data_IF_890505916328
#
_entry.id   IF_890505916328
#
_cell.length_a   1.000
_cell.length_b   1.000
_cell.length_c   1.000
_cell.angle_alpha   90.00
_cell.angle_beta   90.00
_cell.angle_gamma   90.00
#
_symmetry.space_group_name_H-M   'P 1'
#
loop_
_entity.id
_entity.type
_entity.pdbx_description
1 polymer ?
#
# COMPACT_ATOMS: atom_id res chain seq x y z
N UNK A 1 42.35 4.54 -7.07
CA UNK A 1 40.98 4.57 -6.26
C UNK A 1 40.66 5.98 -5.49
N UNK A 2 41.48 6.49 -5.62
CA UNK A 2 40.99 8.25 -4.92
C UNK A 2 40.57 8.90 -6.30
N UNK A 3 41.01 8.86 -7.40
CA UNK A 3 40.72 9.68 -8.43
C UNK A 3 39.13 9.35 -9.36
N UNK A 4 38.55 8.01 -8.85
CA UNK A 4 37.09 7.70 -9.17
C UNK A 4 36.23 7.99 -8.32
N UNK A 5 36.82 8.60 -7.00
CA UNK A 5 35.93 9.16 -5.80
C UNK A 5 35.87 10.33 -6.01
N UNK A 6 36.84 11.37 -6.81
CA UNK A 6 36.60 12.47 -7.04
C UNK A 6 35.64 13.05 -8.42
N UNK A 7 35.75 12.10 -9.00
CA UNK A 7 34.83 12.06 -10.36
C UNK A 7 33.28 12.32 -10.08
N UNK A 8 33.16 11.41 -8.93
CA UNK A 8 31.73 11.30 -8.74
C UNK A 8 31.46 12.66 -7.95
N UNK A 9 30.62 13.50 -8.51
CA UNK A 9 30.09 15.09 -7.70
C UNK A 9 30.12 15.27 -6.59
N UNK A 10 29.78 16.45 -5.92
CA UNK A 10 30.38 16.18 -4.25
C UNK A 10 29.25 15.65 -3.07
N UNK A 11 29.87 15.24 -2.35
CA UNK A 11 28.66 14.51 -1.51
C UNK A 11 27.91 14.72 -1.35
N UNK A 12 27.64 16.15 -1.16
CA UNK A 12 26.42 16.83 -0.85
C UNK A 12 25.68 17.12 -1.74
N UNK A 13 25.17 17.39 -3.05
CA UNK A 13 24.53 16.45 -3.84
C UNK A 13 23.86 15.04 -4.05
N UNK A 14 24.81 14.15 -3.76
CA UNK A 14 24.00 12.56 -3.52
C UNK A 14 23.24 12.82 -1.79
N UNK A 15 23.28 13.37 -0.80
CA UNK A 15 22.58 13.57 -0.11
C UNK A 15 21.92 14.43 0.18
N UNK A 16 21.79 15.19 -0.64
CA UNK A 16 20.37 16.31 -0.98
C UNK A 16 19.46 15.43 -1.91
N UNK A 17 20.03 14.70 -2.64
CA UNK A 17 19.04 13.75 -3.92
C UNK A 17 18.42 12.39 -2.73
N UNK A 18 19.41 12.12 -1.78
CA UNK A 18 19.05 10.76 -1.36
C UNK A 18 17.80 11.67 -0.02
N UNK A 19 17.89 12.72 0.34
CA UNK A 19 17.17 13.27 1.26
C UNK A 19 15.74 13.88 0.87
N UNK A 20 15.74 14.19 -0.66
CA UNK A 20 14.62 14.40 -1.44
C UNK A 20 13.84 13.13 -1.43
N UNK A 21 14.38 11.95 -1.95
CA UNK A 21 13.65 10.64 -1.91
C UNK A 21 13.10 10.10 -0.65
N UNK A 22 13.94 10.56 0.25
CA UNK A 22 13.44 10.11 1.67
C UNK A 22 11.99 10.85 2.16
N UNK A 23 12.27 12.78 1.73
CA UNK A 23 10.79 12.63 1.97
C UNK A 23 9.79 12.13 1.22
N UNK A 24 10.02 12.16 -0.33
CA UNK A 24 8.89 11.66 -0.94
C UNK A 24 8.21 9.88 -0.46
N UNK A 25 9.21 9.25 -0.15
CA UNK A 25 9.08 8.21 0.73
C UNK A 25 7.91 8.32 1.63
N UNK A 26 8.71 8.83 3.14
CA UNK A 26 7.42 9.43 3.82
C UNK A 26 6.11 10.06 3.87
N UNK A 27 6.43 11.02 2.26
CA UNK A 27 5.22 11.43 1.86
C UNK A 27 4.02 10.17 2.05
N UNK A 28 4.69 9.56 0.67
CA UNK A 28 3.93 8.15 0.34
C UNK A 28 3.45 7.28 1.29
N UNK A 29 3.82 6.84 2.55
CA UNK A 29 4.09 6.46 3.92
C UNK A 29 2.33 6.66 4.74
N UNK A 30 2.82 8.11 4.47
CA UNK A 30 2.24 8.89 5.02
C UNK A 30 0.80 8.96 4.53
N UNK A 31 0.54 9.35 3.55
CA UNK A 31 -0.75 9.15 2.48
C UNK A 31 -1.46 7.50 2.50
N UNK A 32 -0.51 6.56 2.24
CA UNK A 32 -1.31 5.59 2.64
C UNK A 32 -1.88 4.89 3.83
N UNK A 33 -1.15 5.65 5.30
CA UNK A 33 -1.70 5.45 6.22
C UNK A 33 -3.01 5.91 6.51
N UNK A 34 -2.95 7.36 5.80
CA UNK A 34 -3.85 7.74 5.92
C UNK A 34 -5.46 7.29 5.39
N UNK A 35 -5.30 6.63 4.25
CA UNK A 35 -6.10 6.07 3.23
C UNK A 35 -6.53 4.87 4.21
N UNK A 36 -5.77 3.77 4.42
CA UNK A 36 -5.88 2.81 5.95
C UNK A 36 -6.79 2.93 6.67
N UNK A 37 -6.29 4.18 7.39
CA UNK A 37 -6.64 4.23 8.72
C UNK A 37 -8.51 4.68 8.52
N UNK A 38 -8.73 5.77 7.42
CA UNK A 38 -10.13 5.63 6.94
C UNK A 38 -11.00 4.62 6.52
N UNK A 39 -10.41 4.21 5.79
CA UNK A 39 -10.84 2.91 5.19
C UNK A 39 -11.53 1.98 6.67
N UNK A 40 -10.67 1.68 7.32
CA UNK A 40 -11.06 0.74 8.75
C UNK A 40 -11.87 1.72 9.58
N UNK A 41 -11.76 3.02 9.22
CA UNK A 41 -12.91 3.75 10.19
C UNK A 41 -14.15 3.48 9.76
N UNK A 42 -14.20 3.51 8.42
CA UNK A 42 -15.90 3.12 7.91
C UNK A 42 -16.13 1.78 8.10
N UNK A 43 -15.44 0.63 7.64
CA UNK A 43 -15.94 -0.31 7.83
C UNK A 43 -16.15 -0.84 9.57
N UNK A 44 -15.84 -0.27 10.57
CA UNK A 44 -15.95 -0.55 11.74
C UNK A 44 -17.51 0.64 12.29
N UNK A 45 -17.29 1.45 11.86
CA UNK A 45 -18.88 2.63 11.87
C UNK A 45 -20.17 2.29 10.93
N UNK A 46 -19.71 1.44 9.88
CA UNK A 46 -20.60 0.64 8.93
C UNK A 46 -21.22 -0.23 9.98
N UNK A 47 -20.26 -1.56 10.63
CA UNK A 47 -20.59 -2.52 11.87
C UNK A 47 -21.63 -1.68 12.85
N UNK A 48 -20.37 -0.79 13.72
CA UNK A 48 -21.42 -0.25 14.59
C UNK A 48 -22.63 0.20 14.42
N UNK A 49 -22.89 1.22 13.31
CA UNK A 49 -24.05 1.29 13.13
C UNK A 49 -25.27 0.47 13.18
N UNK A 50 -25.27 -0.50 11.88
CA UNK A 50 -25.97 -1.78 12.16
C UNK A 50 -26.29 -2.23 12.94
N UNK A 51 -25.15 -2.55 14.44
CA UNK A 51 -25.18 -3.29 15.36
C UNK A 51 -26.20 -2.09 16.21
N UNK A 52 -26.32 -0.92 16.22
CA UNK A 52 -27.06 0.19 17.09
C UNK A 52 -28.70 0.22 16.67
N UNK A 53 -28.41 0.46 15.27
CA UNK A 53 -29.74 -0.07 14.74
C UNK A 53 -30.52 -1.32 15.16
N UNK A 54 -29.81 -2.46 15.59
CA UNK A 54 -30.89 -3.96 15.69
C UNK A 54 -31.03 -3.81 17.02
N UNK A 55 -29.42 -2.96 17.63
CA UNK A 55 -30.06 -3.03 19.16
C UNK A 55 -31.09 -2.41 19.70
N UNK A 56 -31.56 -1.00 18.70
CA UNK A 56 -32.99 -0.37 19.19
C UNK A 56 -33.90 -1.15 18.92
N UNK A 57 -34.25 -1.48 17.58
CA UNK A 57 -35.40 -2.69 17.58
C UNK A 57 -35.32 -3.95 18.97
N UNK A 58 -34.42 -4.08 19.08
CA UNK A 58 -34.64 -5.12 20.27
C UNK A 58 -35.36 -4.28 21.43
N UNK A 59 -34.39 -3.54 22.12
CA UNK A 59 -35.01 -2.66 23.22
C UNK A 59 -36.08 -1.92 23.09
N UNK A 60 -36.65 -1.82 21.39
CA UNK A 60 -37.98 -1.32 21.35
C UNK A 60 -39.22 -2.45 22.53
N UNK A 61 -38.57 -3.56 21.46
CA UNK A 61 -39.48 -4.85 22.11
C UNK A 61 -39.36 -5.18 23.22
N UNK A 62 -38.72 -4.23 24.43
CA UNK A 62 -38.52 -4.29 25.51
C UNK A 62 -39.28 -3.37 26.56
N UNK A 63 -39.03 -2.37 25.90
CA UNK A 63 -39.27 -0.91 26.62
C UNK A 63 -40.12 -0.24 25.40
N UNK A 64 -41.74 -0.21 25.59
CA UNK A 64 -42.16 0.44 23.95
C UNK A 64 -42.29 1.83 24.17
N UNK A 65 -42.46 2.39 25.09
CA UNK A 65 -42.58 4.07 25.87
C UNK A 65 -41.75 4.49 25.81
N UNK A 66 -40.42 4.23 26.25
CA UNK A 66 -38.97 4.69 26.62
C UNK A 66 -38.62 5.61 24.96
N UNK A 67 -38.41 6.52 25.38
CA UNK A 67 -37.09 7.71 24.74
C UNK A 67 -35.70 6.72 24.16
N UNK A 68 -35.91 5.90 24.90
CA UNK A 68 -33.83 5.24 24.52
C UNK A 68 -33.68 4.33 23.21
N UNK A 69 -34.41 3.72 23.17
CA UNK A 69 -34.82 3.18 21.46
C UNK A 69 -34.50 3.95 20.49
N UNK A 70 -35.15 4.94 20.60
CA UNK A 70 -35.25 6.22 19.43
C UNK A 70 -33.55 6.77 19.44
N UNK A 71 -33.27 7.27 20.62
CA UNK A 71 -31.98 7.76 20.97
C UNK A 71 -31.17 7.13 20.47
N UNK A 72 -30.61 5.50 20.30
CA UNK A 72 -30.25 4.51 20.01
C UNK A 72 -30.48 4.70 18.44
N UNK A 73 -31.11 4.77 17.86
CA UNK A 73 -31.32 4.62 16.61
C UNK A 73 -31.57 5.75 15.82
N UNK A 74 -31.38 6.63 16.41
CA UNK A 74 -31.09 8.16 16.02
C UNK A 74 -29.04 8.32 15.83
N UNK A 75 -28.75 7.89 16.91
CA UNK A 75 -26.78 7.66 17.04
C UNK A 75 -26.74 6.78 15.57
N UNK A 76 -26.91 5.30 15.69
CA UNK A 76 -26.97 4.13 14.83
C UNK A 76 -27.03 5.03 13.13
N UNK A 77 -28.10 5.54 12.73
CA UNK A 77 -28.51 6.57 11.71
C UNK A 77 -27.21 7.54 11.36
N UNK A 78 -26.66 8.63 12.02
CA UNK A 78 -26.04 9.31 12.09
C UNK A 78 -24.93 8.67 11.67
N UNK A 79 -24.17 7.90 12.21
CA UNK A 79 -23.13 7.06 12.00
C UNK A 79 -22.76 6.27 11.03
N UNK A 80 -24.08 5.69 10.42
CA UNK A 80 -24.26 5.08 8.85
C UNK A 80 -24.47 6.41 8.05
N UNK A 81 -24.88 7.75 8.31
CA UNK A 81 -25.31 8.63 6.97
C UNK A 81 -23.37 9.32 6.89
N UNK A 82 -22.69 8.96 7.71
CA UNK A 82 -21.29 9.70 7.87
C UNK A 82 -20.30 8.91 7.00
N UNK A 83 -20.52 7.47 6.58
CA UNK A 83 -19.61 6.51 6.52
C UNK A 83 -19.78 6.84 4.93
N UNK A 84 -20.53 7.24 3.82
CA UNK A 84 -20.50 7.54 2.72
C UNK A 84 -19.60 8.65 2.26
N UNK A 85 -20.07 9.73 3.50
CA UNK A 85 -19.50 11.01 3.21
C UNK A 85 -18.00 10.87 3.52
N UNK A 86 -17.36 10.31 4.68
CA UNK A 86 -16.10 9.98 4.76
C UNK A 86 -15.43 9.12 3.33
N UNK A 87 -16.25 8.13 3.23
CA UNK A 87 -15.46 7.43 1.95
C UNK A 87 -15.07 7.98 0.53
N UNK A 88 -16.17 9.51 0.47
CA UNK A 88 -16.10 9.86 -0.71
C UNK A 88 -15.26 11.28 -0.71
N UNK A 89 -14.76 11.80 0.63
CA UNK A 89 -13.58 12.96 1.07
C UNK A 89 -12.29 12.27 1.37
N UNK A 90 -12.22 11.56 1.97
CA UNK A 90 -11.30 10.94 2.41
C UNK A 90 -10.77 9.53 1.97
N UNK A 91 -11.25 8.88 1.34
CA UNK A 91 -10.92 7.50 0.70
C UNK A 91 -11.04 7.47 -0.87
N UNK A 92 -11.16 8.86 -1.42
CA UNK A 92 -11.59 9.33 -3.05
C UNK A 92 -10.26 8.54 -4.07
N UNK A 93 -10.54 8.03 -5.16
CA UNK A 93 -9.99 8.45 -6.11
C UNK A 93 -8.43 8.91 -6.31
N UNK A 94 -8.86 10.36 -6.51
CA UNK A 94 -7.83 11.63 -5.92
C UNK A 94 -6.87 11.33 -4.79
N UNK A 95 -7.21 10.99 -3.57
CA UNK A 95 -6.30 10.55 -2.79
C UNK A 95 -5.41 9.44 -3.15
N UNK A 96 -6.29 8.23 -3.63
CA UNK A 96 -5.51 7.34 -3.89
C UNK A 96 -4.09 7.81 -5.06
N UNK A 97 -4.60 8.13 -6.15
CA UNK A 97 -3.81 8.92 -6.80
C UNK A 97 -2.31 9.54 -6.51
N UNK A 98 -2.79 10.56 -5.79
CA UNK A 98 -1.62 11.23 -4.84
C UNK A 98 -0.55 10.72 -4.17
N UNK A 99 -1.15 8.95 -3.31
CA UNK A 99 -0.30 8.33 -2.51
C UNK A 99 0.74 7.53 -3.99
N UNK A 100 0.17 6.84 -4.73
CA UNK A 100 0.57 6.16 -6.03
C UNK A 100 1.52 7.11 -6.81
N UNK A 101 1.65 8.44 -6.93
CA UNK A 101 1.92 9.37 -7.52
C UNK A 101 3.38 9.58 -6.66
N UNK A 102 2.92 9.97 -5.35
CA UNK A 102 4.59 10.11 -4.50
C UNK A 102 5.05 9.08 -4.13
N UNK A 103 4.71 7.42 -4.08
CA UNK A 103 5.54 6.19 -4.06
C UNK A 103 6.81 6.32 -5.32
N UNK A 104 5.76 6.23 -6.73
CA UNK A 104 6.45 6.54 -7.56
C UNK A 104 7.76 7.34 -8.11
N UNK A 105 7.08 8.77 -7.92
CA UNK A 105 8.23 9.60 -7.30
C UNK A 105 9.98 8.83 -6.29
N UNK A 106 9.13 8.42 -5.25
CA UNK A 106 10.38 8.31 -4.34
C UNK A 106 11.19 6.92 -5.18
N UNK A 107 10.64 6.11 -5.36
CA UNK A 107 11.45 5.01 -6.07
C UNK A 107 12.21 5.45 -7.68
N UNK A 108 11.50 6.18 -8.04
CA UNK A 108 12.14 6.78 -9.33
C UNK A 108 13.42 7.47 -8.87
N UNK A 109 13.35 8.36 -7.55
CA UNK A 109 15.00 9.19 -6.87
C UNK A 109 15.82 8.29 -6.73
N UNK A 110 15.25 7.05 -6.54
CA UNK A 110 16.31 6.04 -5.63
C UNK A 110 16.73 5.45 -6.70
N UNK A 111 16.36 5.01 -7.93
CA UNK A 111 16.59 4.56 -8.94
C UNK A 111 18.00 5.38 -9.25
N UNK A 112 17.56 6.34 -9.36
CA UNK A 112 18.09 7.57 -10.25
C UNK A 112 19.84 7.78 -9.34
N UNK A 113 19.39 7.77 -7.75
CA UNK A 113 20.73 7.56 -7.08
C UNK A 113 21.64 6.30 -6.76
N UNK A 114 21.16 5.15 -7.44
CA UNK A 114 21.38 3.87 -7.68
C UNK A 114 22.41 3.85 -8.26
N UNK A 115 21.61 4.03 -9.76
CA UNK A 115 22.97 4.24 -11.38
C UNK A 115 23.55 5.00 -11.14
N UNK A 116 23.23 6.31 -10.74
CA UNK A 116 24.19 7.11 -10.19
C UNK A 116 25.63 6.84 -9.52
N UNK A 117 25.44 6.13 -8.30
CA UNK A 117 26.43 5.82 -7.67
C UNK A 117 26.94 4.54 -8.15
N UNK A 118 26.72 4.01 -8.92
CA UNK A 118 26.89 2.52 -10.13
C UNK A 118 27.62 2.85 -11.37
N UNK A 119 27.80 4.44 -11.65
CA UNK A 119 28.45 4.89 -12.58
C UNK A 119 27.58 3.52 -14.10
N UNK A 120 25.90 3.46 -14.26
CA UNK A 120 26.06 3.30 -14.99
C UNK A 120 24.55 3.85 -15.48
N UNK A 121 24.58 3.69 -17.37
CA UNK A 121 23.39 4.58 -17.96
C UNK A 121 21.57 4.91 -16.96
N UNK A 122 21.18 5.90 -17.60
CA UNK A 122 22.07 7.38 -17.94
C UNK A 122 23.13 7.96 -17.62
N UNK A 123 24.13 7.52 -16.31
CA UNK A 123 25.04 8.17 -16.36
C UNK A 123 26.46 7.52 -16.65
N UNK A 124 27.59 7.90 -16.38
CA UNK A 124 28.35 7.01 -16.86
C UNK A 124 30.07 7.68 -16.44
N UNK A 125 30.84 7.07 -17.06
CA UNK A 125 32.32 7.67 -17.14
C UNK A 125 32.37 9.31 -17.18
N UNK A 126 32.49 10.04 -16.16
CA UNK A 126 32.20 11.99 -16.45
C UNK A 126 31.15 12.16 -16.63
N UNK A 127 29.43 11.87 -15.75
CA UNK A 127 28.29 12.12 -15.32
C UNK A 127 28.92 12.92 -13.96
N UNK A 128 28.39 14.20 -14.28
CA UNK A 128 28.65 15.26 -13.07
C UNK A 128 27.40 15.11 -12.41
N UNK A 129 27.77 16.14 -11.15
CA UNK A 129 26.81 16.37 -10.15
C UNK A 129 25.21 17.27 -10.73
N UNK A 130 25.95 17.65 -11.62
CA UNK A 130 24.63 18.47 -12.13
C UNK A 130 23.70 17.73 -13.06
N UNK A 131 24.04 16.52 -13.78
CA UNK A 131 23.07 15.70 -14.03
C UNK A 131 22.32 15.23 -13.15
N UNK A 132 22.80 14.83 -12.23
CA UNK A 132 22.14 13.79 -10.95
C UNK A 132 21.00 15.43 -10.73
N UNK A 133 21.11 16.54 -10.25
CA UNK A 133 20.24 17.42 -10.19
C UNK A 133 19.31 17.48 -11.43
N UNK A 134 19.79 17.62 -12.40
CA UNK A 134 18.99 17.63 -13.36
C UNK A 134 17.76 16.67 -13.49
N UNK A 135 18.27 15.48 -13.56
CA UNK A 135 17.24 14.76 -13.27
C UNK A 135 16.62 14.49 -11.94
N UNK A 136 16.64 14.45 -10.91
CA UNK A 136 15.46 14.55 -10.26
C UNK A 136 15.03 15.90 -10.41
N UNK A 137 15.47 17.01 -11.14
CA UNK A 137 13.92 18.17 -10.76
C UNK A 137 13.16 17.46 -11.96
N UNK A 138 13.35 17.19 -13.08
CA UNK A 138 12.92 16.72 -13.84
C UNK A 138 11.62 15.21 -13.53
N UNK A 139 12.26 14.43 -12.48
CA UNK A 139 11.16 13.75 -11.31
C UNK A 139 10.37 14.27 -10.62
N UNK A 140 11.25 15.13 -9.97
CA UNK A 140 10.51 15.85 -9.08
C UNK A 140 9.10 17.10 -9.67
N UNK A 141 9.06 17.64 -10.79
CA UNK A 141 8.46 18.31 -11.96
C UNK A 141 7.28 17.67 -12.27
N UNK A 142 6.88 16.32 -12.28
CA UNK A 142 6.02 15.67 -12.10
C UNK A 142 5.29 15.65 -11.44
N UNK A 143 5.14 16.05 -9.79
CA UNK A 143 4.61 15.96 -8.95
C UNK A 143 4.24 17.46 -8.23
N UNK A 144 4.56 18.73 -8.89
CA UNK A 144 4.50 19.74 -8.35
C UNK A 144 3.15 20.52 -7.44
N UNK A 145 2.80 19.62 -8.12
CA UNK A 145 0.78 19.64 -7.12
C UNK A 145 0.72 19.27 -5.71
N UNK A 146 1.81 18.33 -5.48
CA UNK A 146 2.09 17.53 -4.32
C UNK A 146 3.18 18.41 -3.29
N UNK A 147 4.07 19.39 -3.79
CA UNK A 147 4.64 19.87 -3.02
C UNK A 147 4.73 20.42 -2.01
N UNK A 148 3.68 20.80 -1.60
CA UNK A 148 2.62 21.45 -0.17
C UNK A 148 2.72 20.43 0.43
N UNK A 149 2.70 18.82 0.01
CA UNK A 149 2.28 17.72 1.67
C UNK A 149 3.60 17.19 1.31
N UNK A 150 4.59 17.36 0.87
CA UNK A 150 5.77 17.17 1.01
C UNK A 150 6.41 17.77 1.73
N UNK A 151 6.10 19.22 1.71
CA UNK A 151 7.19 20.66 2.27
C UNK A 151 6.70 19.99 4.22
N UNK A 152 5.65 19.66 4.35
CA UNK A 152 4.97 18.96 5.82
C UNK A 152 6.08 18.19 6.17
N UNK A 153 6.58 17.23 5.45
CA UNK A 153 7.78 16.18 5.83
C UNK A 153 8.93 16.13 6.49
N UNK A 154 9.01 16.45 7.66
CA UNK A 154 10.84 16.02 7.96
C UNK A 154 11.53 15.25 7.51
N UNK A 155 12.35 15.23 6.92
CA UNK A 155 13.22 13.63 6.58
C UNK A 155 13.96 13.16 7.47
N UNK A 156 13.32 11.57 7.22
CA UNK A 156 13.45 10.90 7.97
C UNK A 156 15.58 10.75 7.91
N UNK A 157 16.23 10.33 9.08
CA UNK A 157 17.66 10.35 9.06
C UNK A 157 18.02 9.01 8.58
N UNK A 158 18.16 8.70 6.85
CA UNK A 158 18.98 8.03 6.48
C UNK A 158 20.33 8.02 6.33
N UNK A 159 20.67 6.84 6.62
CA UNK A 159 22.15 6.97 5.53
C UNK A 159 22.32 6.91 4.01
N UNK A 160 22.62 7.12 3.71
CA UNK A 160 23.19 7.91 1.88
C UNK A 160 24.01 6.82 1.68
N UNK A 161 23.78 6.06 0.08
CA UNK A 161 24.57 5.04 -0.50
C UNK A 161 25.81 5.46 -1.09
N UNK A 162 27.05 5.25 -0.93
CA UNK A 162 28.32 5.79 -1.14
C UNK A 162 28.32 5.16 -2.56
N UNK A 163 29.81 5.14 -3.00
CA UNK A 163 29.65 4.50 -4.27
C UNK A 163 30.02 3.27 -4.36
N UNK A 164 29.53 2.53 -5.37
CA UNK A 164 28.97 1.39 -5.02
C UNK A 164 30.29 0.44 -6.41
N UNK A 165 30.75 -0.58 -5.92
CA UNK A 165 31.09 -1.17 -6.81
C UNK A 165 29.96 -2.37 -7.41
N UNK A 166 30.04 -3.15 -8.01
CA UNK A 166 29.04 -4.18 -8.49
C UNK A 166 28.68 -5.21 -7.53
N UNK A 167 29.36 -5.65 -6.62
CA UNK A 167 29.23 -6.59 -5.34
C UNK A 167 28.86 -5.87 -4.64
N UNK A 168 29.02 -4.59 -4.27
CA UNK A 168 28.55 -3.64 -3.08
C UNK A 168 27.13 -3.44 -3.87
N UNK A 169 26.94 -3.25 -4.82
CA UNK A 169 25.52 -2.58 -5.31
C UNK A 169 24.44 -4.06 -4.92
N UNK A 170 24.61 -5.28 -5.15
CA UNK A 170 24.28 -6.55 -5.04
C UNK A 170 24.40 -6.59 -3.54
N UNK A 171 25.25 -6.29 -2.82
CA UNK A 171 24.79 -6.34 -1.42
C UNK A 171 23.54 -5.10 -0.90
N UNK A 172 23.70 -4.19 -1.32
CA UNK A 172 23.22 -2.89 -0.43
C UNK A 172 21.78 -2.59 -1.34
N UNK A 173 21.89 -2.64 -2.60
CA UNK A 173 20.34 -3.18 -2.83
C UNK A 173 19.86 -4.10 -3.29
N UNK A 174 19.91 -4.89 -4.22
CA UNK A 174 19.43 -6.07 -4.73
C UNK A 174 18.83 -7.02 -3.19
N UNK A 175 20.16 -7.68 -2.42
CA UNK A 175 19.70 -8.16 -1.40
C UNK A 175 18.71 -7.63 -0.42
N UNK A 176 19.20 -6.47 0.02
CA UNK A 176 18.53 -5.49 0.58
C UNK A 176 16.98 -5.51 0.08
N UNK A 177 16.64 -5.56 -1.08
CA UNK A 177 14.95 -5.13 -1.51
C UNK A 177 14.39 -6.74 -1.85
N UNK A 178 15.33 -7.84 -1.72
CA UNK A 178 14.74 -9.25 -1.65
C UNK A 178 14.76 -9.42 -0.07
N UNK A 179 15.20 -9.39 0.97
CA UNK A 179 15.73 -10.06 2.26
C UNK A 179 14.77 -9.26 3.04
N UNK A 180 14.74 -7.66 3.10
CA UNK A 180 14.22 -6.71 4.02
C UNK A 180 13.00 -6.16 3.29
N UNK A 181 12.82 -5.81 2.21
CA UNK A 181 11.11 -5.11 1.39
C UNK A 181 10.59 -6.69 1.08
N UNK A 182 11.09 -7.26 0.16
CA UNK A 182 9.89 -7.71 -1.06
C UNK A 182 9.53 -9.00 -0.27
N UNK A 183 10.19 -9.87 0.30
CA UNK A 183 10.10 -11.41 0.79
C UNK A 183 9.07 -11.43 2.39
N UNK A 184 9.61 -10.17 3.62
CA UNK A 184 8.89 -9.69 4.30
C UNK A 184 7.55 -8.98 3.62
N UNK A 185 7.39 -8.12 3.14
CA UNK A 185 6.16 -7.91 2.96
C UNK A 185 5.55 -8.69 1.68
N UNK A 186 5.77 -9.37 1.51
CA UNK A 186 4.86 -10.84 0.88
C UNK A 186 4.46 -11.54 1.80
N UNK A 187 5.04 -12.13 2.17
CA UNK A 187 4.55 -12.92 3.89
C UNK A 187 3.42 -11.68 5.08
N UNK A 188 3.44 -10.49 4.93
CA UNK A 188 2.66 -9.91 5.79
C UNK A 188 1.22 -9.71 4.82
N UNK A 189 1.55 -9.63 3.31
CA UNK A 189 -0.08 -9.55 2.96
C UNK A 189 -0.22 -10.79 3.06
N UNK A 190 0.54 -12.22 2.25
CA UNK A 190 -0.52 -13.57 2.48
C UNK A 190 -1.14 -13.62 3.86
N UNK A 191 -0.15 -13.06 4.86
CA UNK A 191 -0.69 -13.55 6.50
C UNK A 191 -2.06 -12.32 6.86
N UNK A 192 -1.85 -11.55 6.04
CA UNK A 192 -3.10 -10.84 6.07
C UNK A 192 -4.38 -10.85 5.65
N UNK A 193 -4.46 -11.53 3.68
CA UNK A 193 -5.04 -12.05 3.37
C UNK A 193 -5.65 -13.52 3.97
N UNK A 194 -4.68 -14.17 4.34
CA UNK A 194 -5.18 -15.54 4.76
C UNK A 194 -6.25 -15.32 6.25
N UNK A 195 -5.92 -14.49 7.10
CA UNK A 195 -6.82 -13.45 8.29
C UNK A 195 -8.07 -13.55 7.87
N UNK A 196 -8.24 -12.76 6.75
CA UNK A 196 -9.23 -11.90 6.81
C UNK A 196 -10.32 -12.88 5.44
N UNK A 197 -9.61 -13.53 4.87
CA UNK A 197 -10.39 -14.95 4.28
C UNK A 197 -11.27 -15.60 5.60
N UNK A 198 -10.20 -15.71 6.03
CA UNK A 198 -11.13 -17.30 7.35
C UNK A 198 -12.17 -16.04 8.09
N UNK A 199 -11.85 -15.08 8.55
CA UNK A 199 -12.93 -14.18 8.88
C UNK A 199 -13.98 -14.20 8.38
N UNK A 200 -13.73 -13.71 7.34
CA UNK A 200 -15.07 -13.65 5.79
C UNK A 200 -15.86 -14.57 5.85
N UNK A 201 -15.35 -16.13 5.62
CA UNK A 201 -15.62 -17.26 5.85
C UNK A 201 -16.72 -17.55 7.20
N UNK A 202 -16.04 -17.34 8.74
CA UNK A 202 -16.55 -17.57 9.40
C UNK A 202 -17.78 -16.42 9.96
N UNK A 203 -17.47 -15.50 9.29
CA UNK A 203 -19.17 -14.57 9.61
C UNK A 203 -20.15 -14.88 8.48
N UNK A 204 -19.79 -15.18 7.42
CA UNK A 204 -20.62 -15.89 6.27
C UNK A 204 -21.45 -17.43 6.84
N UNK A 205 -20.59 -17.85 6.98
CA UNK A 205 -21.15 -19.29 8.22
C UNK A 205 -21.79 -18.68 9.10
N UNK A 206 -21.13 -18.31 10.16
CA UNK A 206 -22.24 -17.85 11.39
C UNK A 206 -23.70 -17.22 10.78
N UNK A 207 -23.60 -15.98 9.63
CA UNK A 207 -24.61 -15.75 9.21
C UNK A 207 -25.78 -16.60 8.51
N UNK A 208 -25.46 -18.20 7.89
CA UNK A 208 -26.59 -19.02 7.31
C UNK A 208 -26.86 -19.78 8.45
N UNK A 209 -25.88 -19.75 9.60
CA UNK A 209 -26.53 -20.65 10.61
C UNK A 209 -27.80 -19.67 11.79
N UNK A 210 -27.38 -19.19 11.63
CA UNK A 210 -28.35 -17.99 12.36
C UNK A 210 -29.34 -17.88 11.84
N UNK A 211 -29.55 -17.39 10.79
CA UNK A 211 -30.62 -17.31 9.56
C UNK A 211 -31.79 -18.10 9.24
N UNK A 212 -31.17 -19.36 9.56
CA UNK A 212 -31.56 -20.70 9.81
C UNK A 212 -32.44 -21.17 10.90
N UNK A 213 -31.65 -21.20 12.07
CA UNK A 213 -32.17 -20.98 13.33
C UNK A 213 -33.39 -20.19 13.60
N UNK A 214 -33.58 -18.72 13.20
CA UNK A 214 -34.09 -18.05 12.81
C UNK A 214 -35.48 -18.73 12.16
N UNK A 215 -35.27 -18.92 11.11
CA UNK A 215 -36.69 -19.44 10.14
C UNK A 215 -36.89 -20.53 10.86
N UNK A 216 -35.81 -21.43 11.57
CA UNK A 216 -36.82 -22.57 11.81
C UNK A 216 -38.23 -21.96 13.28
N UNK A 217 -37.04 -21.48 13.79
CA UNK A 217 -38.01 -21.18 15.09
C UNK A 217 -39.16 -20.57 14.76
N UNK A 218 -38.87 -19.85 13.50
CA UNK A 218 -40.30 -18.53 13.37
C UNK A 218 -41.53 -20.12 12.99
N UNK A 219 -41.20 -20.83 12.38
CA UNK A 219 -41.97 -21.93 11.57
C UNK A 219 -42.60 -22.97 13.21
N UNK A 220 -41.74 -22.97 13.91
CA UNK A 220 -41.94 -23.86 15.19
C UNK A 220 -42.66 -23.08 16.46
N UNK A 221 -42.88 -21.78 16.12
CA UNK A 221 -43.69 -21.31 17.31
C UNK A 221 -42.58 -20.75 18.80
N UNK A 222 -40.75 -21.04 18.56
CA UNK A 222 -40.22 -20.82 19.09
C UNK A 222 -39.36 -18.98 19.21
N UNK A 223 -40.16 -18.23 20.00
CA UNK A 223 -40.22 -17.10 20.00
C UNK A 223 -38.96 -16.17 20.64
N UNK A 224 -38.08 -16.84 21.18
CA UNK A 224 -36.57 -16.98 21.77
C UNK A 224 -36.19 -16.27 20.56
N UNK A 225 -36.23 -17.97 19.77
CA UNK A 225 -34.58 -18.10 18.73
C UNK A 225 -35.20 -17.18 17.63
N UNK A 226 -36.33 -16.66 17.36
CA UNK A 226 -36.66 -15.53 16.12
C UNK A 226 -35.85 -14.65 16.99
N UNK A 227 -35.87 -14.09 17.72
CA UNK A 227 -34.73 -12.68 17.86
C UNK A 227 -33.67 -12.38 17.10
N UNK A 228 -33.03 -13.89 16.68
CA UNK A 228 -31.92 -14.21 16.05
C UNK A 228 -31.97 -13.19 14.79
N UNK A 229 -32.88 -12.92 14.27
CA UNK A 229 -33.30 -12.45 12.70
C UNK A 229 -32.67 -11.39 12.21
N UNK A 230 -32.93 -10.32 13.14
CA UNK A 230 -32.64 -8.82 13.14
C UNK A 230 -30.74 -8.64 13.54
N UNK A 231 -30.33 -9.67 14.05
CA UNK A 231 -28.92 -9.85 14.45
C UNK A 231 -28.36 -10.59 13.04
N UNK A 232 -28.65 -11.50 12.17
CA UNK A 232 -28.19 -11.56 11.01
C UNK A 232 -27.74 -10.41 9.89
N UNK A 233 -28.99 -9.71 10.35
CA UNK A 233 -28.38 -8.54 9.31
C UNK A 233 -26.99 -7.57 9.67
N UNK A 234 -26.24 -7.56 11.01
CA UNK A 234 -25.24 -7.04 11.60
C UNK A 234 -24.44 -8.23 11.31
N UNK A 235 -24.01 -9.31 10.70
CA UNK A 235 -23.28 -10.29 10.76
C UNK A 235 -22.51 -9.92 9.57
N UNK A 236 -23.76 -9.77 8.74
CA UNK A 236 -23.57 -9.94 7.47
C UNK A 236 -22.97 -8.69 6.93
N UNK A 237 -23.24 -7.59 7.59
CA UNK A 237 -22.66 -6.07 7.12
C UNK A 237 -21.10 -6.11 7.77
N UNK A 238 -20.88 -7.26 8.74
CA UNK A 238 -19.25 -7.44 9.61
C UNK A 238 -18.83 -7.70 7.75
N UNK A 239 -19.42 -9.06 7.94
CA UNK A 239 -19.22 -9.63 6.48
C UNK A 239 -18.85 -8.60 5.67
N UNK A 240 -19.99 -8.09 4.81
CA UNK A 240 -19.62 -7.18 3.31
C UNK A 240 -18.80 -6.52 3.80
N UNK A 241 -18.41 -5.80 5.26
CA UNK A 241 -17.31 -4.57 5.43
C UNK A 241 -15.46 -5.51 5.54
N UNK A 242 -15.62 -7.00 5.60
CA UNK A 242 -14.24 -7.10 5.51
C UNK A 242 -14.02 -8.00 4.22
N UNK A 243 -14.80 -8.21 3.33
CA UNK A 243 -14.85 -8.41 1.85
C UNK A 243 -14.76 -7.39 1.22
N UNK A 244 -15.58 -6.06 1.51
CA UNK A 244 -14.85 -4.49 1.00
C UNK A 244 -13.69 -4.55 1.48
N UNK A 245 -12.82 -4.47 2.76
CA UNK A 245 -11.24 -4.48 3.05
C UNK A 245 -10.48 -5.08 1.98
N UNK A 246 -11.08 -6.01 2.12
CA UNK A 246 -9.90 -7.21 1.08
C UNK A 246 -10.03 -6.68 0.02
N UNK A 247 -10.94 -6.12 -0.92
CA UNK A 247 -11.02 -6.22 -2.27
C UNK A 247 -10.37 -4.45 -2.60
N UNK A 248 -10.61 -3.81 -1.72
CA UNK A 248 -9.78 -2.23 -1.56
C UNK A 248 -8.15 -2.22 -1.29
N UNK A 249 -7.97 -3.19 -0.36
CA UNK A 249 -6.26 -3.80 0.00
C UNK A 249 -5.42 -4.71 -1.16
N UNK A 250 -5.91 -5.80 -1.70
CA UNK A 250 -6.25 -6.64 -2.08
C UNK A 250 -4.17 -7.07 -2.19
N UNK A 251 -4.63 -7.37 -0.98
CA UNK A 251 -3.47 -8.16 -0.12
C UNK A 251 -3.26 -9.61 -0.57
N UNK A 252 -3.73 -10.23 -1.62
CA UNK A 252 -3.27 -11.22 -2.44
C UNK A 252 -2.80 -10.85 -3.50
N UNK A 253 -3.02 -10.11 -4.14
CA UNK A 253 -2.43 -9.43 -5.85
C UNK A 253 -0.98 -9.10 -5.09
N UNK A 254 -0.79 -8.12 -4.10
CA UNK A 254 0.69 -7.56 -3.19
C UNK A 254 1.48 -8.65 -2.69
N UNK A 255 0.96 -9.91 -2.49
CA UNK A 255 1.58 -10.87 -1.75
C UNK A 255 2.32 -11.15 -3.30
N UNK A 256 1.32 -11.35 -4.22
CA UNK A 256 2.11 -12.72 -5.40
C UNK A 256 2.61 -11.43 -6.74
N UNK A 257 2.56 -10.42 -6.09
CA UNK A 257 3.56 -9.04 -6.86
C UNK A 257 4.70 -9.49 -6.38
N UNK A 258 4.90 -8.70 -4.81
CA UNK A 258 6.08 -8.56 -4.28
C UNK A 258 6.68 -10.64 -4.23
N UNK A 259 6.08 -11.40 -4.37
CA UNK A 259 6.89 -12.78 -4.38
C UNK A 259 7.64 -12.64 -5.49
N UNK A 260 6.92 -12.41 -6.73
CA UNK A 260 7.45 -12.55 -8.07
C UNK A 260 8.66 -11.51 -8.22
N UNK A 261 8.35 -10.16 -8.08
CA UNK A 261 9.67 -9.36 -7.98
C UNK A 261 10.66 -10.01 -7.11
N UNK A 262 10.99 -10.36 -5.76
CA UNK A 262 11.62 -11.23 -5.25
C UNK A 262 12.34 -12.08 -5.93
N UNK A 263 11.27 -13.08 -6.76
CA UNK A 263 12.28 -14.39 -7.63
C UNK A 263 13.09 -13.95 -8.85
N UNK A 264 12.43 -12.88 -9.72
CA UNK A 264 13.06 -12.00 -10.65
C UNK A 264 14.55 -11.73 -9.99
N UNK A 265 14.66 -10.44 -8.83
CA UNK A 265 15.71 -10.12 -8.40
C UNK A 265 16.98 -11.59 -8.38
N UNK A 266 15.99 -12.76 -7.86
CA UNK A 266 17.14 -13.64 -7.33
C UNK A 266 17.64 -14.09 -8.54
N UNK A 267 16.99 -14.78 -9.55
CA UNK A 267 17.26 -15.05 -11.22
C UNK A 267 17.94 -14.08 -11.88
N UNK A 268 18.44 -12.70 -11.75
CA UNK A 268 18.89 -11.71 -12.58
C UNK A 268 20.07 -11.61 -11.45
N UNK A 269 20.20 -11.66 -10.27
CA UNK A 269 21.70 -11.99 -9.51
C UNK A 269 22.21 -12.97 -9.27
N UNK A 270 21.63 -14.27 -9.94
CA UNK A 270 22.06 -15.45 -10.27
C UNK A 270 23.05 -15.49 -11.28
N UNK A 271 22.11 -15.06 -12.23
CA UNK A 271 22.70 -14.98 -13.43
C UNK A 271 23.88 -14.28 -13.78
N UNK A 272 23.58 -13.21 -12.93
CA UNK A 272 24.90 -12.03 -13.10
C UNK A 272 25.95 -13.12 -12.06
N UNK A 273 25.96 -13.25 -11.34
CA UNK A 273 27.06 -13.91 -10.33
C UNK A 273 27.66 -15.00 -11.07
N UNK A 274 26.62 -16.03 -12.05
CA UNK A 274 27.20 -16.91 -13.20
C UNK A 274 27.90 -17.01 -14.15
N UNK A 275 27.70 -15.18 -14.31
CA UNK A 275 28.39 -14.86 -15.91
C UNK A 275 30.12 -14.87 -15.50
N UNK A 276 31.22 -15.33 -16.05
CA UNK A 276 32.36 -15.33 -15.90
C UNK A 276 32.80 -13.77 -16.29
N UNK A 277 32.10 -13.17 -17.24
CA UNK A 277 32.50 -11.70 -17.40
C UNK A 277 31.93 -10.72 -17.12
N UNK A 278 31.36 -11.09 -15.81
CA UNK A 278 30.02 -9.97 -14.82
C UNK A 278 31.06 -8.71 -14.17
N UNK A 279 32.26 -8.47 -14.42
CA UNK A 279 32.49 -7.00 -14.12
C UNK A 279 33.19 -6.48 -15.57
N UNK A 280 32.54 -6.96 -16.61
CA UNK A 280 32.74 -5.67 -17.66
C UNK A 280 31.64 -4.73 -17.64
N UNK A 281 32.25 -3.93 -18.05
CA UNK A 281 30.90 -2.59 -17.59
C UNK A 281 29.72 -2.65 -18.15
N UNK A 282 30.23 -3.63 -19.73
CA UNK A 282 28.57 -3.57 -20.30
C UNK A 282 27.36 -4.74 -19.60
N UNK A 283 28.47 -6.06 -19.12
CA UNK A 283 27.63 -6.33 -18.24
C UNK A 283 27.12 -6.09 -17.04
N UNK A 284 27.42 -5.27 -16.61
CA UNK A 284 27.43 -4.56 -15.19
C UNK A 284 26.00 -3.21 -15.46
N UNK A 285 25.85 -2.90 -16.61
CA UNK A 285 25.40 -1.53 -16.75
C UNK A 285 23.93 -2.90 -17.07
N UNK A 286 24.06 -3.35 -17.76
CA UNK A 286 22.95 -4.01 -18.13
C UNK A 286 22.40 -5.10 -17.05
N UNK A 287 23.22 -5.55 -16.14
CA UNK A 287 22.37 -6.48 -14.55
C UNK A 287 21.78 -4.98 -13.99
N UNK A 288 22.50 -4.02 -13.74
CA UNK A 288 21.91 -2.81 -12.59
C UNK A 288 20.43 -2.29 -13.53
N UNK A 289 20.62 -2.09 -14.91
CA UNK A 289 19.34 -2.14 -15.74
C UNK A 289 17.95 -3.29 -15.03
N UNK A 290 18.76 -4.61 -15.58
CA UNK A 290 17.44 -5.39 -15.23
C UNK A 290 16.68 -5.76 -14.06
N UNK A 291 17.71 -5.07 -12.92
CA UNK A 291 17.67 -5.06 -11.44
C UNK A 291 16.37 -3.54 -11.04
N UNK A 292 16.82 -2.69 -11.49
CA UNK A 292 15.97 -1.49 -11.56
C UNK A 292 14.90 -1.49 -12.67
N UNK A 293 14.65 -2.21 -13.52
CA UNK A 293 13.45 -2.31 -14.43
C UNK A 293 12.45 -3.31 -13.72
N UNK A 294 13.13 -4.64 -12.88
CA UNK A 294 12.52 -5.47 -11.88
C UNK A 294 11.54 -4.51 -10.70
N UNK A 295 12.56 -4.10 -10.01
CA UNK A 295 12.01 -3.03 -9.28
C UNK A 295 10.94 -2.08 -9.48
N UNK A 296 11.06 -1.84 -10.84
CA UNK A 296 10.20 -0.20 -11.35
C UNK A 296 8.85 -0.88 -12.27
N UNK A 297 9.17 -2.07 -12.50
CA UNK A 297 7.68 -3.43 -12.91
C UNK A 297 6.73 -2.82 -12.29
N UNK A 298 6.89 -3.16 -10.51
CA UNK A 298 6.33 -3.21 -9.63
C UNK A 298 5.30 -1.98 -9.39
N UNK A 299 5.86 -1.12 -9.77
CA UNK A 299 4.99 0.68 -9.79
C UNK A 299 4.41 1.20 -11.09
N UNK A 300 4.99 0.61 -12.09
CA UNK A 300 3.81 0.70 -13.04
C UNK A 300 3.03 -0.26 -13.52
N UNK A 301 2.68 -1.56 -12.75
CA UNK A 301 1.89 -2.11 -12.88
C UNK A 301 0.82 -1.47 -12.12
N UNK A 302 0.78 -0.68 -11.05
CA UNK A 302 0.41 0.03 -10.13
C UNK A 302 -0.05 1.03 -10.50
N UNK A 303 0.38 1.82 -11.28
CA UNK A 303 -0.04 2.94 -12.45
C UNK A 303 -0.73 3.00 -13.17
N UNK A 304 -1.16 1.85 -14.24
CA UNK A 304 -1.35 1.28 -15.47
C UNK A 304 -3.02 0.59 -14.55
N UNK A 305 -3.11 -0.04 -13.78
CA UNK A 305 -4.11 -1.13 -12.95
C UNK A 305 -5.39 0.46 -12.65
N UNK A 306 -4.50 1.31 -11.80
CA UNK A 306 -5.40 2.38 -11.80
C UNK A 306 -5.45 3.96 -12.29
N UNK A 307 -4.97 3.70 -13.46
CA UNK A 307 -5.65 4.72 -14.87
C UNK A 307 -6.29 3.85 -15.59
N UNK A 308 -6.73 2.26 -15.92
CA UNK A 308 -7.32 1.78 -16.66
C UNK A 308 -8.99 1.55 -16.13
N UNK A 309 -8.85 2.06 -14.62
CA UNK A 309 -10.85 1.80 -14.15
C UNK A 309 -11.31 2.91 -14.57
N UNK A 310 -10.89 4.02 -15.42
CA UNK A 310 -11.45 5.01 -16.06
C UNK A 310 -12.00 4.93 -17.52
N UNK A 311 -13.30 4.69 -17.42
CA UNK A 311 -14.19 5.19 -18.26
C UNK A 311 -13.99 6.40 -18.86
N UNK A 312 -13.55 7.35 -20.24
CA UNK A 312 -13.31 8.09 -20.30
C UNK A 312 -14.61 9.09 -20.12
N UNK A 313 -14.59 10.12 -19.84
CA UNK A 313 -16.17 10.84 -19.58
C UNK A 313 -15.69 12.08 -21.15
#
# INVERSE_FOLDING_TARGET
>A
MNDKLAALGSPQVVESAWRDQAIWSDTANRLKAQLSKWRKWAAVAGVLGAFLETLAGAVRGLDKEGWLPSLIALVGAIILAVVPYVMRTKVSKDRVREWIRARSVSEALKETVYRYLAGVPPFGPGSSAADLIQRNRVIKGKVRDLGAIAALVEPPRKERPVALTPDEYVKTRVNDQIERYYLPKGRENAIAAKKLHNLEFSLGLLAVIMGALASAATATGLKELSLLGPWVAVVTTACAAVTAHLAASRYDHQAMTYFGTADRLIGVRDEWLANPNRLDPTCVAKFVDDCEHAISTENEAWLAEWSCEQPEK
#
